data_IF_574949531412
#
_entry.id   IF_574949531412
#
_cell.length_a   1.000
_cell.length_b   1.000
_cell.length_c   1.000
_cell.angle_alpha   90.00
_cell.angle_beta   90.00
_cell.angle_gamma   90.00
#
_symmetry.space_group_name_H-M   'P 1'
#
loop_
_entity.id
_entity.type
_entity.pdbx_description
1 polymer ?
#
# COMPACT_ATOMS: atom_id res chain seq x y z
N UNK A 1 -16.07 -3.14 -21.14
CA UNK A 1 -15.33 -3.39 -20.16
C UNK A 1 -13.91 -2.46 -20.09
N UNK A 2 -13.45 -1.66 -19.54
CA UNK A 2 -11.81 -1.01 -19.32
C UNK A 2 -11.42 -1.04 -18.53
N UNK A 3 -9.88 -1.11 -18.38
CA UNK A 3 -9.31 -1.51 -17.02
C UNK A 3 -7.81 -0.19 -17.15
N UNK A 4 -8.06 0.31 -16.09
CA UNK A 4 -7.12 1.25 -15.72
C UNK A 4 -6.02 0.77 -14.71
N UNK A 5 -5.00 1.53 -15.15
CA UNK A 5 -3.76 0.82 -14.31
C UNK A 5 -2.67 2.14 -13.43
N UNK A 6 -2.56 1.67 -11.82
CA UNK A 6 -1.84 3.41 -11.05
C UNK A 6 -0.60 2.96 -10.81
N UNK A 7 0.26 3.50 -10.73
CA UNK A 7 1.42 3.06 -10.44
C UNK A 7 1.49 4.16 -8.82
N UNK A 8 1.55 3.12 -7.84
CA UNK A 8 2.07 3.91 -6.33
C UNK A 8 3.01 5.03 -6.69
N UNK A 9 3.04 6.10 -6.55
CA UNK A 9 3.66 7.19 -6.45
C UNK A 9 4.44 7.90 -4.99
N UNK A 10 5.70 7.65 -5.01
CA UNK A 10 6.30 7.49 -3.78
C UNK A 10 8.13 7.50 -4.07
N UNK A 11 8.82 7.66 -3.04
CA UNK A 11 10.42 7.78 -3.17
C UNK A 11 10.90 6.55 -3.42
N UNK A 12 10.56 5.43 -2.91
CA UNK A 12 11.46 3.96 -3.16
C UNK A 12 12.41 3.87 -3.04
N UNK A 13 12.77 4.61 -1.51
CA UNK A 13 14.32 4.35 -0.72
C UNK A 13 14.20 3.13 -0.69
N UNK A 14 15.40 2.71 -0.69
CA UNK A 14 16.41 1.38 -0.56
C UNK A 14 15.82 1.43 1.09
N UNK A 15 15.82 2.29 2.11
CA UNK A 15 15.51 2.11 3.23
C UNK A 15 13.92 2.45 3.51
N UNK A 16 13.00 1.49 4.21
CA UNK A 16 11.66 1.55 4.56
C UNK A 16 11.07 2.19 4.68
N UNK A 17 11.62 3.45 5.08
CA UNK A 17 10.89 4.63 5.80
C UNK A 17 9.49 5.44 4.83
N UNK A 18 10.02 4.92 3.38
CA UNK A 18 9.33 5.68 2.03
C UNK A 18 8.51 4.50 2.12
N UNK A 19 7.74 3.06 2.66
CA UNK A 19 6.72 2.67 2.63
C UNK A 19 5.63 3.04 3.02
N UNK A 20 5.66 4.00 4.12
CA UNK A 20 4.48 4.74 5.07
C UNK A 20 3.85 5.51 3.68
N UNK A 21 4.72 6.63 2.98
CA UNK A 21 4.26 7.26 1.90
C UNK A 21 3.55 6.63 0.86
N UNK A 22 3.82 5.58 0.64
CA UNK A 22 3.35 4.93 -0.77
C UNK A 22 2.37 4.16 0.12
N UNK A 23 2.07 3.25 0.93
CA UNK A 23 0.73 3.30 1.42
C UNK A 23 -0.05 4.23 1.44
N UNK A 24 0.22 5.46 1.59
CA UNK A 24 -0.93 6.64 1.95
C UNK A 24 -1.14 6.99 0.47
N UNK A 25 -0.28 6.79 -0.51
CA UNK A 25 -0.54 7.62 -1.64
C UNK A 25 -1.78 6.30 -2.54
N UNK A 26 -1.24 4.92 -2.11
CA UNK A 26 -1.85 3.68 -2.55
C UNK A 26 -3.93 3.84 -1.61
N UNK A 27 -3.54 4.04 -0.99
CA UNK A 27 -4.43 4.43 -0.21
C UNK A 27 -5.91 5.43 -0.35
N UNK A 28 -5.09 6.82 -0.70
CA UNK A 28 -5.60 8.13 -1.35
C UNK A 28 -6.03 7.53 -2.90
N UNK A 29 -5.53 6.55 -3.46
CA UNK A 29 -6.06 6.69 -5.26
C UNK A 29 -7.26 5.63 -4.89
N UNK A 30 -7.22 4.62 -4.29
CA UNK A 30 -8.36 3.23 -4.08
C UNK A 30 -9.39 3.81 -3.58
N UNK A 31 -9.37 4.80 -2.90
CA UNK A 31 -10.29 5.49 -1.75
C UNK A 31 -11.11 6.54 -2.68
N UNK A 32 -10.38 7.47 -3.34
CA UNK A 32 -10.88 8.44 -4.74
C UNK A 32 -11.35 6.98 -5.68
N UNK A 33 -11.12 6.20 -5.78
CA UNK A 33 -11.93 5.48 -7.47
C UNK A 33 -13.27 4.65 -6.45
N UNK A 34 -13.01 4.19 -5.91
CA UNK A 34 -13.87 3.68 -5.14
C UNK A 34 -15.38 4.32 -4.46
N UNK A 35 -14.60 5.64 -4.40
CA UNK A 35 -15.76 6.74 -4.11
C UNK A 35 -16.56 7.40 -5.67
N UNK A 36 -15.79 7.37 -6.84
CA UNK A 36 -15.82 7.70 -8.11
C UNK A 36 -16.60 6.23 -9.07
N UNK A 37 -16.53 5.18 -8.53
CA UNK A 37 -16.57 4.12 -8.86
C UNK A 37 -16.74 2.99 -8.01
N UNK A 38 -17.98 2.57 -7.40
CA UNK A 38 -18.27 1.88 -6.14
C UNK A 38 -18.12 0.69 -6.59
N UNK A 39 -18.57 0.38 -8.42
CA UNK A 39 -18.60 -1.25 -8.33
C UNK A 39 -16.98 -1.76 -9.15
N UNK A 40 -16.30 -0.45 -9.26
CA UNK A 40 -14.85 -1.02 -9.81
C UNK A 40 -13.83 -2.29 -8.19
N UNK A 41 -13.77 -3.54 -9.56
CA UNK A 41 -12.55 -4.25 -8.59
C UNK A 41 -11.41 -3.85 -8.78
N UNK A 42 -10.76 -4.29 -7.61
CA UNK A 42 -9.42 -3.56 -7.54
C UNK A 42 -8.51 -4.78 -7.47
N UNK A 43 -7.16 -5.36 -8.21
CA UNK A 43 -6.08 -5.89 -8.07
C UNK A 43 -4.94 -5.16 -7.66
N UNK A 44 -4.49 -5.31 -6.82
CA UNK A 44 -3.22 -4.37 -5.85
C UNK A 44 -1.93 -5.43 -5.93
N UNK A 45 -0.79 -4.77 -6.47
CA UNK A 45 0.20 -6.25 -6.05
C UNK A 45 1.80 -4.69 -5.85
N UNK A 46 2.61 -5.56 -5.77
CA UNK A 46 3.97 -4.79 -4.90
C UNK A 46 4.99 -5.93 -4.97
N UNK A 47 6.26 -5.25 -5.63
CA UNK A 47 7.72 -6.23 -5.03
C UNK A 47 8.57 -5.12 -4.49
N UNK A 48 9.35 -5.95 -3.42
CA UNK A 48 10.29 -5.35 -2.69
C UNK A 48 9.49 -4.80 -1.56
N UNK A 49 9.91 -3.20 -1.68
CA UNK A 49 8.94 -2.60 -0.95
C UNK A 49 7.92 -2.52 -1.11
N UNK A 50 7.49 -2.11 -1.90
CA UNK A 50 6.25 -2.17 -2.81
C UNK A 50 5.17 -3.55 -2.07
N UNK A 51 5.82 -4.24 -2.13
CA UNK A 51 4.92 -5.63 -1.11
C UNK A 51 4.77 -5.10 0.23
N UNK A 52 5.57 -4.17 1.19
CA UNK A 52 5.38 -3.41 2.35
C UNK A 52 3.70 -2.45 1.46
N UNK A 53 3.95 -1.27 0.78
CA UNK A 53 2.88 -0.73 0.74
C UNK A 53 1.96 -1.57 0.46
N UNK A 54 1.61 -1.96 -0.43
CA UNK A 54 0.71 -3.25 -1.17
C UNK A 54 -0.22 -4.17 0.51
N UNK A 55 0.52 -4.52 1.37
CA UNK A 55 0.05 -5.90 2.26
C UNK A 55 -0.32 -4.40 3.34
N UNK A 56 -0.18 -3.03 3.71
CA UNK A 56 -0.93 -2.25 4.18
C UNK A 56 -2.19 -1.58 4.08
N UNK A 57 -2.39 -1.58 3.17
CA UNK A 57 -3.59 -1.00 2.10
C UNK A 57 -4.68 -2.53 2.28
N UNK A 58 -5.39 -2.50 3.44
CA UNK A 58 -6.35 -3.43 4.27
C UNK A 58 -6.57 -3.42 5.54
N UNK A 59 -5.72 -2.35 6.51
CA UNK A 59 -5.73 -2.14 7.69
C UNK A 59 -6.96 -1.00 7.64
N UNK A 60 -7.43 -0.34 7.34
CA UNK A 60 -8.32 0.75 7.19
C UNK A 60 -7.90 2.11 8.44
N UNK A 61 -6.57 1.75 8.31
CA UNK A 61 -5.99 3.39 8.94
C UNK A 61 -4.77 4.15 8.44
N UNK A 62 -4.68 5.23 8.23
CA UNK A 62 -4.06 6.06 8.18
C UNK A 62 -2.27 5.58 8.40
N UNK A 63 -1.66 5.22 8.25
CA UNK A 63 -0.23 4.37 8.68
C UNK A 63 0.93 5.21 9.21
N UNK A 64 0.83 5.85 10.73
CA UNK A 64 1.54 6.60 10.99
C UNK A 64 2.81 6.38 11.05
N UNK A 65 3.71 7.45 10.51
CA UNK A 65 5.41 7.44 9.85
C UNK A 65 5.99 6.34 11.10
N UNK A 66 5.77 6.42 12.01
CA UNK A 66 6.44 5.61 13.21
C UNK A 66 6.02 4.12 13.59
N UNK A 67 4.96 3.79 12.64
CA UNK A 67 4.09 2.20 12.61
C UNK A 67 4.35 1.93 10.86
N UNK A 68 5.63 2.22 10.61
CA UNK A 68 6.19 1.42 9.18
C UNK A 68 7.46 0.51 10.02
N UNK A 69 7.55 -0.34 11.27
CA UNK A 69 8.63 -0.78 11.43
C UNK A 69 8.60 -2.17 10.39
N UNK A 70 9.59 -2.44 9.93
CA UNK A 70 9.32 -3.81 9.18
C UNK A 70 8.42 -4.86 9.98
N UNK A 71 7.72 -5.31 8.94
CA UNK A 71 7.21 -6.72 9.27
C UNK A 71 8.86 -7.96 9.45
N UNK A 72 9.47 -7.48 10.33
CA UNK A 72 10.58 -8.89 11.06
C UNK A 72 9.21 -9.93 11.03
N UNK A 73 8.67 -10.48 9.71
CA UNK A 73 8.73 -11.89 10.35
C UNK A 73 9.39 -12.47 11.43
N UNK A 74 8.70 -12.31 12.62
CA UNK A 74 9.94 -12.70 13.95
C UNK A 74 9.11 -14.75 12.97
N UNK A 75 10.29 -15.27 13.40
CA UNK A 75 10.54 -17.07 13.22
C UNK A 75 10.18 -17.23 14.14
N UNK A 76 9.53 -16.82 15.47
CA UNK A 76 9.15 -17.93 16.41
C UNK A 76 7.90 -17.76 17.06
N UNK A 77 7.17 -17.72 15.72
CA UNK A 77 5.49 -18.42 16.60
C UNK A 77 5.31 -19.60 15.75
N UNK A 78 4.91 -20.92 16.65
CA UNK A 78 4.50 -22.24 15.90
C UNK A 78 3.13 -22.00 15.92
#
# INVERSE_FOLDING_TARGET
>A
MSVSSYAVNYAASMDQSSAGPGATDMTNHVVSVAKECPNTVFVLGGYSQGASVTATLGSGGTIPENLAPARRMDPSTP
#
